data_IF_060070497613
#
_entry.id   IF_060070497613
#
_cell.length_a   1.000
_cell.length_b   1.000
_cell.length_c   1.000
_cell.angle_alpha   90.00
_cell.angle_beta   90.00
_cell.angle_gamma   90.00
#
_symmetry.space_group_name_H-M   'P 1'
#
loop_
_entity.id
_entity.type
_entity.pdbx_description
1 polymer ?
#
# COMPACT_ATOMS: atom_id res chain seq x y z
N UNK A 1 -9.51 -34.06 -2.02
CA UNK A 1 -8.52 -33.54 -2.10
C UNK A 1 -8.53 -31.79 -2.63
N UNK A 2 -8.95 -30.61 -1.83
CA UNK A 2 -9.09 -29.65 -2.26
C UNK A 2 -8.04 -28.91 -2.97
N UNK A 3 -8.03 -28.26 -4.25
CA UNK A 3 -7.13 -27.80 -5.18
C UNK A 3 -6.30 -25.88 -4.51
N UNK A 4 -5.77 -26.50 -5.14
CA UNK A 4 -4.32 -25.02 -4.54
C UNK A 4 -5.00 -23.69 -4.77
N UNK A 5 -6.36 -23.79 -5.70
CA UNK A 5 -7.14 -22.33 -5.36
C UNK A 5 -8.37 -22.27 -4.80
N UNK A 6 -8.86 -23.34 -3.66
CA UNK A 6 -9.24 -23.43 -3.09
C UNK A 6 -8.81 -22.99 -1.95
N UNK A 7 -7.68 -23.11 -1.66
CA UNK A 7 -6.55 -23.03 -0.48
C UNK A 7 -5.92 -20.97 -0.49
N UNK A 8 -5.98 -20.61 -1.78
CA UNK A 8 -6.00 -19.25 -2.06
C UNK A 8 -7.09 -18.18 -1.65
N UNK A 9 -8.44 -18.90 -2.31
CA UNK A 9 -9.58 -18.32 -2.25
C UNK A 9 -10.02 -18.24 -0.51
N UNK A 10 -9.64 -19.24 0.11
CA UNK A 10 -9.88 -19.25 1.87
C UNK A 10 -9.06 -18.51 2.35
N UNK A 11 -7.62 -18.06 1.69
CA UNK A 11 -6.42 -17.06 2.19
C UNK A 11 -7.01 -15.60 2.24
N UNK A 12 -7.26 -15.15 0.80
CA UNK A 12 -8.13 -14.00 0.63
C UNK A 12 -9.24 -13.80 1.47
N UNK A 13 -10.47 -14.53 1.93
CA UNK A 13 -11.75 -14.54 2.85
C UNK A 13 -11.16 -14.83 4.19
N UNK A 14 -10.17 -15.17 4.56
CA UNK A 14 -9.77 -14.82 5.92
C UNK A 14 -9.24 -14.02 6.23
N UNK A 15 -8.83 -12.86 5.18
CA UNK A 15 -7.83 -11.72 5.20
C UNK A 15 -8.68 -10.62 6.09
N UNK A 16 -9.97 -10.93 4.92
CA UNK A 16 -11.08 -9.19 4.84
C UNK A 16 -11.62 -9.80 6.37
N UNK A 17 -11.79 -11.21 6.91
CA UNK A 17 -12.55 -11.48 7.97
C UNK A 17 -11.38 -10.95 9.32
N UNK A 18 -10.08 -11.23 9.37
CA UNK A 18 -9.25 -10.78 10.19
C UNK A 18 -9.57 -9.04 10.50
N UNK A 19 -9.31 -8.12 9.19
CA UNK A 19 -9.89 -6.73 9.08
C UNK A 19 -10.74 -6.46 9.90
N UNK A 20 -12.12 -6.74 9.47
CA UNK A 20 -13.05 -6.36 9.99
C UNK A 20 -13.26 -6.88 11.66
N UNK A 21 -12.09 -8.17 12.24
CA UNK A 21 -12.38 -8.17 13.47
C UNK A 21 -11.12 -7.25 14.46
N UNK A 22 -10.12 -6.80 13.82
CA UNK A 22 -9.21 -5.65 13.92
C UNK A 22 -10.02 -4.63 14.25
N UNK A 23 -10.60 -4.02 13.28
CA UNK A 23 -11.33 -2.78 13.28
C UNK A 23 -12.58 -3.36 14.59
N UNK A 24 -13.41 -3.77 14.87
CA UNK A 24 -14.16 -4.34 15.61
C UNK A 24 -13.52 -4.67 16.85
N UNK A 25 -12.56 -5.13 17.12
CA UNK A 25 -11.65 -4.81 18.61
C UNK A 25 -10.93 -3.24 18.82
N UNK A 26 -10.15 -2.76 17.91
CA UNK A 26 -10.32 -1.33 18.06
C UNK A 26 -11.56 -0.92 18.54
N UNK A 27 -12.45 -0.94 17.85
CA UNK A 27 -13.62 -0.26 18.49
C UNK A 27 -14.59 -0.27 20.03
N UNK A 28 -14.05 -1.82 20.16
CA UNK A 28 -14.19 -1.93 21.69
C UNK A 28 -13.17 -1.78 22.31
N UNK A 29 -11.81 -1.73 22.28
CA UNK A 29 -11.05 -1.38 22.99
C UNK A 29 -10.87 0.13 23.47
N UNK A 30 -11.66 1.28 22.52
CA UNK A 30 -11.63 2.55 22.53
C UNK A 30 -13.10 3.14 23.38
N UNK A 31 -14.01 1.92 23.14
CA UNK A 31 -15.41 2.40 24.08
C UNK A 31 -15.13 1.95 25.97
N UNK A 32 -14.02 1.79 26.10
CA UNK A 32 -14.45 1.24 28.00
C UNK A 32 -13.46 1.99 28.72
N UNK A 33 -13.55 3.57 28.45
CA UNK A 33 -13.12 4.96 29.10
C UNK A 33 -14.15 5.01 30.13
N UNK A 34 -14.08 4.30 31.30
CA UNK A 34 -14.47 4.90 32.43
C UNK A 34 -13.96 4.04 33.74
N UNK A 35 -13.03 5.13 34.40
CA UNK A 35 -12.38 5.38 35.64
C UNK A 35 -10.83 5.29 35.56
N UNK A 36 -10.43 6.87 36.03
CA UNK A 36 -8.81 7.36 36.62
C UNK A 36 -8.36 6.09 37.35
N UNK A 37 -7.01 6.05 37.36
CA UNK A 37 -6.57 5.57 39.06
C UNK A 37 -4.97 6.47 38.74
N UNK A 38 -4.71 7.55 39.23
CA UNK A 38 -3.28 8.08 39.08
C UNK A 38 -2.03 7.16 39.50
N UNK A 39 -0.75 7.21 39.03
CA UNK A 39 0.65 7.07 39.06
C UNK A 39 1.68 6.64 38.07
N UNK A 40 2.52 7.61 38.80
CA UNK A 40 4.06 7.47 38.54
C UNK A 40 4.59 8.11 36.71
N UNK A 41 4.92 9.25 36.89
CA UNK A 41 6.10 9.85 35.80
C UNK A 41 7.40 8.89 35.61
N UNK A 42 7.14 7.69 34.43
CA UNK A 42 8.07 7.58 34.39
C UNK A 42 8.51 8.59 32.78
N UNK A 43 9.32 9.06 32.79
CA UNK A 43 9.71 9.85 31.34
C UNK A 43 9.41 8.42 30.20
N UNK A 44 8.39 8.61 29.55
CA UNK A 44 8.00 7.98 28.45
C UNK A 44 8.73 8.76 27.20
N UNK A 45 9.56 8.36 26.79
CA UNK A 45 9.90 8.52 25.48
C UNK A 45 8.48 8.80 24.62
N UNK A 46 7.77 9.62 24.80
CA UNK A 46 6.28 9.56 23.94
C UNK A 46 7.06 9.19 22.28
N UNK A 47 6.72 8.37 22.20
CA UNK A 47 6.42 8.14 20.66
C UNK A 47 5.26 8.22 20.46
N UNK A 48 5.64 9.78 19.83
CA UNK A 48 4.18 10.42 19.40
C UNK A 48 3.61 9.23 18.25
N UNK A 49 2.50 8.83 18.70
CA UNK A 49 1.71 7.79 17.46
C UNK A 49 1.62 8.69 16.76
N UNK A 50 1.78 9.74 15.63
CA UNK A 50 1.42 10.04 14.59
C UNK A 50 0.84 9.35 13.72
N UNK A 51 -0.73 9.61 13.17
CA UNK A 51 -1.27 8.40 11.98
C UNK A 51 -0.51 8.60 10.98
N UNK A 52 0.57 8.25 9.92
CA UNK A 52 1.03 8.59 9.09
C UNK A 52 0.04 8.33 7.81
N UNK A 53 0.11 9.62 7.39
CA UNK A 53 -1.01 9.57 5.79
C UNK A 53 -0.57 8.33 5.12
N UNK A 54 -1.06 7.24 5.37
CA UNK A 54 -1.20 6.08 4.35
C UNK A 54 -1.26 6.29 3.07
N UNK A 55 -2.90 7.32 2.61
CA UNK A 55 -3.10 7.49 1.42
C UNK A 55 -2.27 8.53 0.42
N UNK A 56 -1.79 9.67 1.21
CA UNK A 56 -0.58 10.22 0.13
C UNK A 56 0.88 9.29 0.53
N UNK A 57 1.04 8.48 1.39
CA UNK A 57 2.36 7.39 1.14
C UNK A 57 1.97 6.66 -0.45
N UNK A 58 0.75 5.66 -0.27
CA UNK A 58 0.64 5.42 -1.51
C UNK A 58 0.18 6.17 -3.08
N UNK A 59 0.17 7.51 -2.65
CA UNK A 59 0.89 8.44 -4.43
C UNK A 59 1.60 8.37 -4.21
N UNK A 60 2.40 9.02 -3.46
CA UNK A 60 3.78 9.20 -3.45
C UNK A 60 4.96 7.77 -4.04
N UNK A 61 4.10 7.29 -3.37
CA UNK A 61 5.19 5.62 -3.78
C UNK A 61 4.53 5.46 -5.28
N UNK A 62 3.33 5.67 -5.74
CA UNK A 62 2.96 5.53 -6.85
C UNK A 62 3.45 5.98 -8.10
N UNK A 63 4.00 7.09 -7.61
CA UNK A 63 4.29 8.35 -8.52
C UNK A 63 5.64 7.76 -9.53
N UNK A 64 5.53 7.25 -11.01
CA UNK A 64 6.56 7.53 -11.78
C UNK A 64 6.68 8.40 -12.51
N UNK A 65 6.63 9.32 -12.54
CA UNK A 65 6.95 10.84 -13.08
C UNK A 65 8.46 11.44 -12.98
N UNK A 66 8.58 10.90 -12.20
CA UNK A 66 10.70 11.09 -11.59
C UNK A 66 10.57 12.13 -11.58
N UNK A 67 9.98 13.31 -11.25
CA UNK A 67 10.05 14.35 -11.23
C UNK A 67 10.25 15.19 -9.94
N UNK A 68 9.25 14.65 -9.15
CA UNK A 68 9.63 14.98 -7.51
C UNK A 68 9.58 13.54 -6.75
N UNK A 69 10.43 14.26 -5.38
CA UNK A 69 11.27 13.56 -4.25
C UNK A 69 9.96 13.68 -3.20
N UNK A 70 9.66 11.97 -2.97
CA UNK A 70 8.75 11.99 -1.53
C UNK A 70 9.21 11.92 -0.71
N UNK A 71 8.99 12.47 0.40
CA UNK A 71 9.94 12.34 1.73
C UNK A 71 8.89 12.01 2.74
N UNK A 72 8.82 11.20 3.86
CA UNK A 72 8.25 11.12 5.04
C UNK A 72 8.91 11.80 6.29
N UNK A 73 8.38 12.81 6.59
CA UNK A 73 8.56 13.53 8.14
C UNK A 73 8.27 12.92 9.26
N UNK A 74 9.26 12.24 9.61
CA UNK A 74 9.15 11.37 11.10
C UNK A 74 8.78 12.00 12.41
N UNK A 75 8.46 13.27 11.78
CA UNK A 75 8.51 14.22 13.27
C UNK A 75 6.85 14.40 13.15
N UNK A 76 6.16 14.43 12.59
CA UNK A 76 4.71 14.52 12.27
C UNK A 76 4.21 13.63 11.64
N UNK A 77 4.30 12.62 10.61
CA UNK A 77 4.04 11.80 10.00
C UNK A 77 3.31 12.47 8.29
N UNK A 78 3.49 13.81 7.95
CA UNK A 78 3.55 14.19 7.06
C UNK A 78 4.41 14.54 5.83
N UNK A 79 3.72 13.95 4.49
CA UNK A 79 4.34 13.86 3.24
C UNK A 79 4.62 15.04 2.74
N UNK A 80 5.85 15.15 2.36
CA UNK A 80 6.89 15.96 1.70
C UNK A 80 7.39 16.07 0.71
N UNK A 81 6.72 17.01 -0.67
CA UNK A 81 6.94 16.70 -2.04
C UNK A 81 7.84 17.55 -2.51
N UNK A 82 9.00 17.27 -2.98
CA UNK A 82 9.95 18.36 -3.36
C UNK A 82 10.77 17.73 -4.76
N UNK A 83 11.19 18.64 -5.07
CA UNK A 83 12.20 18.67 -6.67
C UNK A 83 13.27 17.55 -6.55
N UNK A 84 13.06 17.34 -7.51
CA UNK A 84 14.70 16.00 -7.35
C UNK A 84 15.85 16.79 -7.21
N UNK A 85 15.95 18.00 -7.50
CA UNK A 85 17.20 19.22 -7.77
C UNK A 85 17.05 19.22 -6.45
N UNK A 86 15.78 19.51 -5.36
CA UNK A 86 16.00 20.45 -4.20
C UNK A 86 16.28 18.82 -2.66
N UNK A 87 15.66 17.79 -3.29
CA UNK A 87 16.26 16.94 -2.50
C UNK A 87 16.91 16.52 -1.46
N UNK A 88 18.33 17.07 -1.31
CA UNK A 88 19.21 17.53 -0.47
C UNK A 88 19.08 18.60 0.90
N UNK A 89 17.88 18.79 0.67
CA UNK A 89 17.85 19.89 1.47
C UNK A 89 16.89 19.20 2.97
N UNK A 90 16.23 17.79 2.28
CA UNK A 90 15.97 16.81 3.41
C UNK A 90 16.84 16.20 4.04
N UNK A 91 17.49 16.23 4.74
CA UNK A 91 18.50 15.39 5.22
C UNK A 91 17.48 14.53 6.33
N UNK A 92 18.11 13.21 6.11
CA UNK A 92 17.42 11.96 7.49
C UNK A 92 18.36 12.20 8.74
N UNK A 93 17.97 11.74 9.68
CA UNK A 93 16.50 10.68 9.75
C UNK A 93 15.67 11.79 9.96
N UNK A 94 15.67 12.54 10.21
CA UNK A 94 14.26 13.67 9.87
C UNK A 94 12.77 12.82 8.98
N UNK A 95 13.79 13.37 7.45
CA UNK A 95 12.90 13.26 6.30
C UNK A 95 13.48 11.87 5.39
N UNK A 96 12.68 10.81 5.52
CA UNK A 96 12.96 9.42 5.16
C UNK A 96 12.49 9.55 3.89
N UNK A 97 12.92 8.69 2.98
CA UNK A 97 12.61 9.21 1.60
C UNK A 97 11.74 7.74 1.26
N UNK A 98 10.78 8.12 0.93
CA UNK A 98 9.70 7.28 0.21
C UNK A 98 10.77 6.64 -1.04
N UNK A 99 10.25 4.84 -1.06
CA UNK A 99 10.81 4.76 -1.96
C UNK A 99 9.89 4.76 -3.30
N UNK A 100 10.47 4.74 -4.54
CA UNK A 100 10.12 4.72 -6.10
C UNK A 100 9.92 3.55 -6.66
N UNK A 101 8.92 3.30 -7.55
CA UNK A 101 8.65 2.39 -8.20
C UNK A 101 10.05 2.59 -9.50
N UNK A 102 10.23 0.84 -9.89
CA UNK A 102 11.06 0.99 -11.08
C UNK A 102 10.22 0.31 -12.14
N UNK A 103 10.35 0.16 -12.94
CA UNK A 103 9.42 0.16 -14.69
C UNK A 103 9.50 -1.66 -14.19
N UNK A 104 10.89 -1.85 -14.04
CA UNK A 104 10.34 -3.53 -14.04
C UNK A 104 9.39 -4.09 -12.78
N UNK A 105 9.06 -3.55 -11.80
CA UNK A 105 7.94 -3.23 -10.84
C UNK A 105 6.47 -3.30 -11.72
N UNK A 106 6.36 -2.46 -12.69
CA UNK A 106 5.48 -2.35 -13.09
C UNK A 106 5.12 -3.78 -14.30
N UNK A 107 6.17 -4.73 -14.62
CA UNK A 107 6.33 -5.40 -15.48
C UNK A 107 5.33 -6.76 -14.85
N UNK A 108 6.01 -6.93 -13.53
CA UNK A 108 5.87 -8.06 -12.40
C UNK A 108 4.74 -7.78 -11.78
N UNK A 109 3.90 -7.10 -11.58
CA UNK A 109 2.76 -6.69 -11.36
C UNK A 109 1.44 -6.90 -12.34
N UNK A 110 1.92 -6.42 -13.76
CA UNK A 110 0.87 -7.06 -15.02
C UNK A 110 0.64 -8.73 -15.01
N UNK A 111 2.11 -9.07 -14.89
CA UNK A 111 1.83 -10.45 -15.03
C UNK A 111 1.18 -11.37 -14.03
N UNK A 112 1.41 -10.84 -12.59
CA UNK A 112 0.66 -11.12 -11.53
C UNK A 112 -0.53 -11.01 -11.19
N UNK A 113 -1.16 -9.89 -11.70
CA UNK A 113 -2.90 -9.53 -12.06
C UNK A 113 -3.24 -10.87 -13.31
N UNK A 114 -2.71 -10.19 -13.84
CA UNK A 114 -3.54 -11.82 -14.88
C UNK A 114 -3.25 -12.98 -14.55
N UNK A 115 -2.39 -13.51 -13.68
CA UNK A 115 -1.97 -14.17 -12.86
C UNK A 115 -3.09 -14.83 -11.66
N UNK A 116 -3.80 -13.62 -11.22
CA UNK A 116 -5.07 -13.43 -10.15
C UNK A 116 -6.08 -13.96 -11.01
N UNK A 117 -6.52 -13.72 -11.69
CA UNK A 117 -7.41 -13.44 -12.93
C UNK A 117 -8.43 -14.84 -13.03
N UNK A 118 -9.71 -15.30 -12.95
CA UNK A 118 -10.47 -16.81 -13.18
C UNK A 118 -10.08 -16.35 -15.12
N UNK A 119 -10.13 -17.71 -15.36
CA UNK A 119 -10.18 -17.79 -17.24
C UNK A 119 -10.99 -17.26 -17.70
N UNK A 120 -10.65 -15.99 -18.22
CA UNK A 120 -11.80 -15.51 -19.63
C UNK A 120 -10.95 -14.77 -20.30
N UNK A 121 -12.09 -14.65 -21.36
CA UNK A 121 -11.61 -13.91 -22.79
C UNK A 121 -10.52 -12.54 -22.23
N UNK A 122 -11.20 -11.59 -21.40
CA UNK A 122 -10.62 -10.36 -20.89
C UNK A 122 -9.09 -10.65 -20.16
N UNK A 123 -9.18 -12.13 -19.50
CA UNK A 123 -7.84 -12.47 -19.06
C UNK A 123 -6.81 -12.63 -20.24
N UNK A 124 -7.14 -13.57 -21.37
CA UNK A 124 -6.50 -14.03 -22.43
C UNK A 124 -5.93 -12.70 -23.42
N UNK A 125 -6.74 -11.53 -23.57
CA UNK A 125 -6.62 -10.77 -24.37
C UNK A 125 -5.35 -9.98 -23.63
N UNK A 126 -5.09 -9.64 -21.91
CA UNK A 126 -4.42 -9.04 -21.36
C UNK A 126 -3.12 -9.84 -21.38
N UNK A 127 -3.27 -11.15 -21.30
CA UNK A 127 -1.82 -11.88 -21.53
C UNK A 127 -1.31 -11.65 -22.88
N UNK A 128 -1.87 -11.37 -23.88
CA UNK A 128 -1.42 -11.39 -25.27
C UNK A 128 -0.71 -9.93 -25.35
N UNK A 129 -1.06 -9.31 -24.73
CA UNK A 129 -0.76 -7.78 -24.76
C UNK A 129 1.20 -8.00 -24.64
N UNK A 130 1.90 -7.33 -25.65
CA UNK A 130 3.42 -7.09 -25.70
C UNK A 130 4.10 -6.10 -24.64
N UNK A 131 3.00 -4.95 -24.47
CA UNK A 131 3.69 -4.03 -23.45
C UNK A 131 2.89 -2.87 -22.38
N UNK A 132 3.07 -2.02 -22.27
CA UNK A 132 1.88 -1.25 -21.11
C UNK A 132 1.12 -0.31 -22.22
N UNK A 133 1.20 0.05 -23.35
CA UNK A 133 -0.25 0.65 -24.19
C UNK A 133 -0.70 -0.06 -24.09
N UNK A 134 -0.44 -1.63 -24.71
CA UNK A 134 -1.35 -3.07 -25.67
C UNK A 134 -1.91 -3.49 -24.00
N UNK A 135 -1.32 -3.49 -22.96
CA UNK A 135 -2.49 -3.83 -21.72
C UNK A 135 -3.03 -2.94 -21.27
N UNK A 136 -2.96 -1.24 -21.36
CA UNK A 136 -4.13 -0.11 -20.63
C UNK A 136 -4.94 -0.47 -21.91
N UNK A 137 -5.14 -0.72 -23.06
CA UNK A 137 -6.18 -0.90 -24.47
C UNK A 137 -6.60 -1.90 -24.11
N UNK A 138 -6.42 -3.18 -23.78
CA UNK A 138 -6.90 -4.23 -23.36
C UNK A 138 -7.78 -3.94 -22.16
N UNK A 139 -7.48 -3.62 -21.12
CA UNK A 139 -7.67 -3.04 -19.97
C UNK A 139 -9.03 -2.14 -20.43
N UNK A 140 -8.61 -1.25 -20.59
CA UNK A 140 -10.02 -0.42 -20.63
C UNK A 140 -11.55 -0.41 -21.45
N UNK A 141 -11.06 -1.55 -22.42
CA UNK A 141 -12.21 -2.65 -22.64
C UNK A 141 -12.88 -3.15 -21.97
N UNK A 142 -12.78 -3.40 -20.74
CA UNK A 142 -13.42 -3.80 -19.21
C UNK A 142 -13.56 -3.04 -18.45
N UNK A 143 -14.60 -1.97 -17.64
CA UNK A 143 -14.32 -1.36 -16.72
C UNK A 143 -14.32 -2.08 -15.10
N UNK A 144 -14.59 -3.07 -15.34
CA UNK A 144 -14.93 -4.36 -14.49
C UNK A 144 -13.36 -4.26 -13.92
N UNK A 145 -12.70 -5.07 -15.04
CA UNK A 145 -11.14 -5.54 -15.28
C UNK A 145 -9.92 -4.19 -14.24
N UNK A 146 -10.64 -3.03 -15.04
CA UNK A 146 -9.75 -1.44 -15.15
C UNK A 146 -9.84 -1.33 -13.74
N UNK A 147 -10.52 -1.02 -12.82
CA UNK A 147 -11.26 -0.96 -11.37
C UNK A 147 -10.50 -2.41 -10.73
N UNK A 148 -10.52 -3.15 -10.91
CA UNK A 148 -9.90 -4.48 -10.52
C UNK A 148 -8.65 -4.34 -10.50
N UNK A 149 -8.09 -3.90 -11.88
CA UNK A 149 -6.40 -3.30 -11.70
C UNK A 149 -6.06 -2.52 -11.10
N UNK A 150 -6.88 -1.27 -10.84
CA UNK A 150 -6.33 -0.02 -10.19
C UNK A 150 -6.31 -0.41 -8.78
N UNK A 151 -7.47 -1.64 -8.28
CA UNK A 151 -6.87 -2.17 -6.79
C UNK A 151 -5.94 -2.68 -6.48
N UNK A 152 -5.55 -3.73 -7.68
CA UNK A 152 -4.59 -4.63 -7.01
C UNK A 152 -3.46 -3.97 -6.95
N UNK A 153 -3.21 -2.69 -7.45
CA UNK A 153 -2.02 -2.15 -7.40
C UNK A 153 -1.98 -1.67 -6.51
N UNK A 154 -3.50 -0.55 -6.06
CA UNK A 154 -3.08 0.14 -4.48
C UNK A 154 -2.80 -1.07 -3.38
N UNK A 155 -3.22 -2.39 -3.54
CA UNK A 155 -2.76 -3.33 -2.28
C UNK A 155 -1.82 -3.68 -2.58
N UNK A 156 -0.99 -3.70 -3.45
CA UNK A 156 0.37 -4.09 -3.53
C UNK A 156 1.54 -3.08 -2.80
N UNK A 157 0.85 -1.79 -3.32
CA UNK A 157 1.33 -0.73 -2.51
C UNK A 157 1.38 -0.24 -1.09
N UNK A 158 -0.02 -0.94 -0.70
CA UNK A 158 -0.11 -0.96 0.63
C UNK A 158 1.07 -1.78 1.50
N UNK A 159 0.95 -2.56 0.75
CA UNK A 159 1.90 -3.92 1.09
C UNK A 159 3.20 -3.55 1.23
N UNK A 160 3.47 -3.47 0.38
CA UNK A 160 5.33 -2.24 0.07
C UNK A 160 5.60 -1.41 0.93
N UNK A 161 4.67 -0.58 1.37
CA UNK A 161 4.96 0.86 1.99
C UNK A 161 5.12 0.29 3.72
N UNK A 162 3.96 -0.73 3.92
CA UNK A 162 3.92 -0.54 5.09
C UNK A 162 5.05 -2.01 5.97
N UNK A 163 5.73 -2.94 4.80
CA UNK A 163 6.95 -3.33 4.50
C UNK A 163 8.38 -2.32 4.99
N UNK A 164 8.03 -1.08 4.15
CA UNK A 164 8.93 -0.59 4.50
C UNK A 164 9.14 0.38 5.38
N UNK A 165 7.29 0.98 6.09
CA UNK A 165 7.61 1.31 7.37
C UNK A 165 8.18 -0.18 8.77
N UNK A 166 7.55 -1.06 8.46
CA UNK A 166 8.26 -1.79 9.58
C UNK A 166 9.74 -1.99 9.67
N UNK A 167 10.87 -1.67 8.08
CA UNK A 167 12.34 -2.08 8.65
C UNK A 167 12.60 -0.58 9.21
N UNK A 168 11.92 0.56 9.95
CA UNK A 168 12.24 1.70 10.69
C UNK A 168 11.59 1.29 12.13
N UNK A 169 11.01 1.04 12.42
CA UNK A 169 10.67 0.27 14.06
C UNK A 169 12.01 -0.34 14.29
#
# INVERSE_FOLDING_TARGET
MPTLMQKIRLGIRGWQRRREESEKEFLTRNASWGAAAPVATAAATTTRTFAIDMEGLTVAYLDDSGQLAHFLDTSDGEIVDVRISESSTYPEPRYRRIPSRNANADADDRRAFIASLDASPSRDALARSSGVESFRHALSADRTLERAWYNFRNDRAIEAIEAWLALSS
#
